data_IF_888303789407
#
_entry.id   IF_888303789407
#
_cell.length_a   1.000
_cell.length_b   1.000
_cell.length_c   1.000
_cell.angle_alpha   90.00
_cell.angle_beta   90.00
_cell.angle_gamma   90.00
#
_symmetry.space_group_name_H-M   'P 1'
#
loop_
_entity.id
_entity.type
_entity.pdbx_description
1 polymer ?
#
# COMPACT_ATOMS: atom_id res chain seq x y z
N UNK A 1 0.81 6.62 13.19
CA UNK A 1 1.57 6.90 14.13
C UNK A 1 2.05 7.73 14.29
N UNK A 2 1.73 9.03 15.01
CA UNK A 2 3.03 10.75 14.89
C UNK A 2 4.85 10.05 15.15
N UNK A 3 5.72 10.16 14.44
CA UNK A 3 6.62 9.92 14.83
C UNK A 3 7.48 10.35 15.80
N UNK A 4 7.02 11.71 16.09
CA UNK A 4 7.60 12.19 17.44
C UNK A 4 6.34 11.81 18.91
N UNK A 5 5.69 11.06 18.25
CA UNK A 5 4.88 10.29 19.93
C UNK A 5 5.34 9.08 20.01
N UNK A 6 5.88 8.64 19.12
CA UNK A 6 5.89 6.77 19.70
C UNK A 6 6.24 6.52 21.23
N UNK A 7 6.71 7.14 21.85
CA UNK A 7 7.41 7.34 22.87
C UNK A 7 6.03 6.79 24.19
N UNK A 8 5.43 8.03 23.68
CA UNK A 8 3.79 7.95 24.40
C UNK A 8 2.94 6.51 24.06
N UNK A 9 3.11 5.40 23.34
CA UNK A 9 2.86 4.40 22.97
C UNK A 9 2.87 3.15 24.40
N UNK A 10 3.74 3.92 25.02
CA UNK A 10 4.40 2.99 26.21
C UNK A 10 3.45 2.99 27.78
N UNK A 11 3.06 4.23 27.17
CA UNK A 11 1.87 4.24 28.42
C UNK A 11 0.72 3.71 27.97
N UNK A 12 0.24 3.72 26.82
CA UNK A 12 -0.91 2.80 26.59
C UNK A 12 -0.43 1.12 26.48
N UNK A 13 0.01 0.48 26.48
CA UNK A 13 0.97 -0.83 26.43
C UNK A 13 0.07 -1.24 24.83
N UNK A 14 0.61 -0.37 23.74
CA UNK A 14 0.31 -0.49 22.56
C UNK A 14 1.06 -1.92 21.87
N UNK A 15 0.85 -2.92 21.45
CA UNK A 15 1.65 -4.13 21.02
C UNK A 15 1.03 -4.37 19.53
N UNK A 16 0.52 -2.94 18.82
CA UNK A 16 -0.17 -3.02 17.52
C UNK A 16 -0.13 -1.61 16.96
N UNK A 17 0.67 -1.62 15.96
CA UNK A 17 0.36 -0.26 14.95
C UNK A 17 -0.21 -0.65 13.85
N UNK A 18 -0.82 0.25 13.04
CA UNK A 18 -1.12 0.08 11.95
C UNK A 18 -0.64 1.34 11.20
N UNK A 19 -0.15 1.57 9.67
CA UNK A 19 0.36 3.05 9.15
C UNK A 19 0.35 2.80 7.77
N UNK A 20 -0.46 3.99 7.25
CA UNK A 20 -0.50 4.44 5.68
C UNK A 20 0.80 4.24 5.31
N UNK A 21 1.28 3.54 4.00
CA UNK A 21 1.88 4.26 2.94
C UNK A 21 0.73 4.48 1.80
N UNK A 22 0.96 5.56 1.59
CA UNK A 22 0.66 6.46 0.34
C UNK A 22 1.60 5.87 -0.56
N UNK A 23 1.29 4.70 -1.56
CA UNK A 23 2.70 4.82 -2.69
C UNK A 23 3.03 5.64 -4.00
N UNK A 24 1.79 6.48 -4.04
CA UNK A 24 2.74 7.49 -4.74
C UNK A 24 3.60 8.53 -4.18
N UNK A 25 3.25 8.55 -2.90
CA UNK A 25 4.48 9.65 -2.04
C UNK A 25 5.92 9.03 -2.14
N UNK A 26 6.12 7.66 -2.23
CA UNK A 26 7.41 6.85 -2.28
C UNK A 26 7.60 7.16 -3.19
N UNK A 27 7.51 6.96 -4.52
CA UNK A 27 7.94 6.95 -5.76
C UNK A 27 8.27 7.99 -6.50
N UNK A 28 9.40 8.58 -7.13
CA UNK A 28 9.71 9.23 -8.03
C UNK A 28 11.34 9.68 -7.30
N UNK A 29 12.22 10.58 -7.81
CA UNK A 29 13.34 11.15 -7.04
C UNK A 29 12.97 12.22 -6.08
N UNK A 30 13.80 12.68 -5.39
CA UNK A 30 14.12 13.61 -4.24
C UNK A 30 15.10 14.91 -4.71
N UNK A 31 14.57 15.48 -4.53
CA UNK A 31 15.61 17.00 -4.51
C UNK A 31 16.90 17.53 -3.40
N UNK A 32 16.17 16.29 -2.00
CA UNK A 32 16.85 16.59 -0.90
C UNK A 32 17.97 15.97 -0.97
N UNK A 33 19.43 16.79 -1.02
CA UNK A 33 20.41 15.82 -0.65
C UNK A 33 20.88 15.13 0.49
N UNK A 34 19.82 15.46 1.27
CA UNK A 34 20.17 14.66 3.08
C UNK A 34 19.81 13.71 2.65
N UNK A 35 18.84 13.34 2.11
CA UNK A 35 18.12 11.81 1.36
C UNK A 35 18.08 11.17 0.32
N UNK A 36 18.94 11.05 -0.14
CA UNK A 36 19.18 10.73 -1.88
C UNK A 36 18.07 9.82 -2.28
N UNK A 37 17.64 9.76 -3.24
CA UNK A 37 17.26 9.09 -4.22
C UNK A 37 17.45 7.48 -4.03
N UNK A 38 16.53 6.84 -3.49
CA UNK A 38 17.04 5.26 -3.95
C UNK A 38 16.28 4.69 -5.31
N UNK A 39 17.33 3.97 -6.12
CA UNK A 39 17.23 3.38 -7.21
C UNK A 39 17.07 1.63 -6.84
N UNK A 40 15.88 0.87 -7.13
CA UNK A 40 16.08 -0.46 -7.00
C UNK A 40 15.18 -0.51 -8.43
N UNK A 41 16.41 -2.16 -8.55
CA UNK A 41 16.56 -2.61 -10.28
C UNK A 41 14.75 -3.69 -9.88
N UNK A 42 14.16 -3.97 -10.43
CA UNK A 42 12.85 -5.65 -10.58
C UNK A 42 13.10 -5.80 -12.10
N UNK A 43 13.35 -6.89 -12.14
CA UNK A 43 12.98 -7.58 -13.46
C UNK A 43 14.07 -6.69 -14.77
N UNK A 44 15.38 -6.29 -14.20
CA UNK A 44 15.78 -5.42 -15.03
C UNK A 44 15.75 -3.96 -15.61
N UNK A 45 14.81 -3.34 -14.87
CA UNK A 45 14.05 -1.90 -14.81
C UNK A 45 14.32 -1.49 -14.10
N UNK A 46 14.98 -0.17 -13.90
CA UNK A 46 15.23 0.00 -12.29
C UNK A 46 14.24 1.71 -12.19
N UNK A 47 13.58 1.55 -10.74
CA UNK A 47 12.76 2.42 -10.66
C UNK A 47 13.13 3.47 -9.23
N UNK A 48 12.80 4.78 -9.12
CA UNK A 48 13.27 5.72 -8.38
C UNK A 48 12.55 5.78 -7.38
N UNK A 49 12.68 5.41 -5.94
CA UNK A 49 12.55 6.00 -4.34
C UNK A 49 12.71 7.01 -3.82
N UNK A 50 11.26 7.90 -3.48
CA UNK A 50 11.88 8.74 -2.73
C UNK A 50 12.57 8.69 -1.02
N UNK A 51 13.78 9.32 -1.38
CA UNK A 51 14.44 9.06 -0.45
C UNK A 51 13.97 9.62 1.52
N UNK A 52 13.48 10.92 0.82
CA UNK A 52 12.82 11.64 2.25
C UNK A 52 11.95 10.74 2.71
N UNK A 53 10.73 10.54 1.69
CA UNK A 53 9.98 9.26 2.59
C UNK A 53 10.16 8.46 2.89
N UNK A 54 11.25 7.54 2.34
CA UNK A 54 11.57 6.10 2.64
C UNK A 54 12.06 6.42 4.25
N UNK A 55 13.24 7.36 4.27
CA UNK A 55 13.60 7.50 5.67
C UNK A 55 12.66 8.32 6.82
N UNK A 56 11.58 8.69 6.75
CA UNK A 56 10.47 9.09 7.33
C UNK A 56 9.68 7.64 8.40
N UNK A 57 9.25 6.78 6.91
CA UNK A 57 9.32 5.26 7.54
C UNK A 57 10.29 4.41 7.91
N UNK A 58 10.67 4.74 7.72
CA UNK A 58 12.38 3.95 8.43
C UNK A 58 12.64 4.36 9.91
N UNK A 59 12.48 5.63 9.97
CA UNK A 59 12.48 6.49 11.17
C UNK A 59 11.49 5.94 12.26
N UNK A 60 10.18 5.46 11.97
CA UNK A 60 8.80 5.39 12.48
C UNK A 60 9.15 3.82 12.62
N UNK A 61 9.50 2.98 11.95
CA UNK A 61 9.47 1.22 11.67
C UNK A 61 10.36 0.78 12.69
N UNK A 62 10.97 1.16 12.53
CA UNK A 62 12.67 1.06 13.54
C UNK A 62 12.36 1.39 14.74
N UNK A 63 11.86 2.54 15.52
CA UNK A 63 11.37 3.23 16.59
C UNK A 63 10.75 1.84 17.05
N UNK A 64 9.15 1.74 16.23
CA UNK A 64 8.16 0.77 16.76
C UNK A 64 8.48 -0.55 17.05
N UNK A 65 9.42 -1.05 15.73
CA UNK A 65 10.28 -2.89 16.32
C UNK A 65 11.32 -2.62 17.51
N UNK A 66 11.52 -1.59 18.08
CA UNK A 66 12.92 -1.63 18.57
C UNK A 66 11.97 -1.66 20.09
N UNK A 67 10.74 -1.45 20.31
CA UNK A 67 9.48 -1.46 21.25
C UNK A 67 8.56 -2.95 21.23
N UNK A 68 9.46 -3.54 20.38
CA UNK A 68 8.39 -4.84 20.24
C UNK A 68 7.22 -5.15 19.66
N UNK A 69 6.52 -3.77 19.17
CA UNK A 69 5.32 -2.94 18.70
C UNK A 69 5.09 -3.97 17.28
N UNK A 70 4.19 -4.79 16.83
CA UNK A 70 3.75 -5.48 15.81
C UNK A 70 3.08 -4.21 14.45
N UNK A 71 4.00 -4.27 13.58
CA UNK A 71 3.46 -3.09 12.46
C UNK A 71 2.58 -3.86 11.00
N UNK A 72 1.56 -3.41 10.76
CA UNK A 72 0.75 -3.60 9.63
C UNK A 72 0.77 -2.23 8.96
N UNK A 73 1.34 -2.12 7.83
CA UNK A 73 1.78 -1.14 6.67
C UNK A 73 0.14 -1.67 5.55
N UNK A 74 -0.33 -0.73 5.42
CA UNK A 74 -1.53 -0.48 4.34
C UNK A 74 -1.10 0.52 3.32
N UNK A 75 -1.05 -0.61 2.37
CA UNK A 75 -0.48 -0.05 0.70
C UNK A 75 -2.18 1.11 0.59
N UNK A 76 -1.92 1.84 -0.10
CA UNK A 76 -2.67 2.86 -0.56
C UNK A 76 -2.37 3.48 -2.10
N UNK A 77 -3.38 3.82 -2.79
CA UNK A 77 -2.57 4.37 -3.95
C UNK A 77 -3.03 5.70 -4.05
N UNK A 78 -2.27 6.77 -3.76
CA UNK A 78 -2.94 8.06 -4.14
C UNK A 78 -2.41 8.61 -5.17
N UNK A 79 -2.28 8.29 -6.98
CA UNK A 79 -1.28 8.79 -7.75
C UNK A 79 0.04 8.48 -7.90
N UNK A 80 0.88 8.84 -8.63
CA UNK A 80 1.98 9.52 -8.84
C UNK A 80 2.28 10.22 -10.19
N UNK A 81 3.08 11.08 -10.07
CA UNK A 81 3.00 12.06 -10.96
C UNK A 81 4.34 11.35 -12.18
N UNK A 82 5.24 10.72 -11.19
CA UNK A 82 6.53 10.19 -11.41
C UNK A 82 5.86 9.02 -12.05
N UNK A 83 5.18 7.82 -11.87
CA UNK A 83 4.72 6.68 -12.25
C UNK A 83 3.56 6.70 -12.27
N UNK A 84 2.63 7.35 -13.73
CA UNK A 84 1.33 7.29 -13.59
C UNK A 84 0.92 6.02 -13.77
N UNK A 85 1.63 5.01 -14.17
CA UNK A 85 0.71 4.17 -14.88
C UNK A 85 0.43 2.97 -13.72
N UNK A 86 0.83 3.46 -12.59
CA UNK A 86 0.58 2.85 -11.05
C UNK A 86 -0.85 2.53 -11.06
N UNK A 87 -1.80 4.10 -11.67
CA UNK A 87 -3.38 3.57 -11.36
C UNK A 87 -3.82 3.42 -12.54
N UNK A 88 -4.64 2.56 -12.20
CA UNK A 88 -5.71 1.19 -12.80
C UNK A 88 -6.36 2.41 -13.88
N UNK A 89 -6.68 1.81 -15.61
CA UNK A 89 -7.04 2.32 -16.19
C UNK A 89 -8.72 3.13 -15.83
N UNK A 90 -9.40 2.31 -15.29
CA UNK A 90 -10.99 2.99 -14.97
C UNK A 90 -10.81 4.00 -13.75
N UNK A 91 -9.33 4.14 -12.94
CA UNK A 91 -9.17 5.26 -12.26
C UNK A 91 -8.61 6.94 -12.74
N UNK A 92 -8.41 6.64 -14.10
CA UNK A 92 -7.61 7.38 -14.68
C UNK A 92 -8.55 9.15 -14.39
N UNK A 93 -9.72 8.91 -14.46
CA UNK A 93 -10.50 9.93 -15.13
C UNK A 93 -11.05 10.59 -13.67
N UNK A 94 -10.75 10.09 -12.94
CA UNK A 94 -11.96 10.14 -11.67
C UNK A 94 -10.81 10.99 -10.34
N UNK A 95 -11.82 11.45 -9.70
CA UNK A 95 -11.28 12.37 -8.57
C UNK A 95 -11.41 11.73 -7.03
N UNK A 96 -10.66 11.20 -6.52
CA UNK A 96 -10.48 10.72 -5.06
C UNK A 96 -9.40 10.49 -4.37
N UNK A 97 -9.55 10.46 -2.64
CA UNK A 97 -8.55 10.26 -1.86
C UNK A 97 -7.58 9.38 -2.84
N UNK A 98 -7.62 7.91 -2.91
CA UNK A 98 -6.92 6.73 -3.18
C UNK A 98 -7.90 5.96 -4.68
N UNK A 99 -7.32 5.54 -5.19
CA UNK A 99 -7.15 4.57 -6.72
C UNK A 99 -7.08 3.58 -6.40
N UNK A 100 -7.70 2.73 -7.66
CA UNK A 100 -7.24 1.27 -8.01
C UNK A 100 -5.70 1.49 -8.06
N UNK A 101 -5.07 -0.03 -7.82
CA UNK A 101 -4.26 -0.43 -8.65
C UNK A 101 -3.83 -1.01 -10.14
N UNK A 102 -3.22 -0.63 -10.84
CA UNK A 102 -2.81 -0.97 -11.76
C UNK A 102 -2.39 -2.44 -12.21
N UNK A 103 -3.44 -3.45 -11.81
CA UNK A 103 -2.95 -4.52 -12.24
C UNK A 103 -3.70 -5.36 -13.36
N UNK A 104 -4.04 -4.19 -14.11
CA UNK A 104 -4.45 -4.51 -15.72
C UNK A 104 -3.53 -4.44 -17.21
N UNK A 105 -2.73 -3.76 -16.42
CA UNK A 105 -1.26 -3.43 -17.88
C UNK A 105 -0.26 -3.51 -17.17
N UNK A 106 0.63 -4.36 -18.16
CA UNK A 106 1.68 -4.78 -17.92
C UNK A 106 2.99 -4.26 -17.01
N UNK A 107 2.71 -2.83 -17.53
CA UNK A 107 3.54 -1.89 -16.75
C UNK A 107 3.26 -1.51 -15.37
N UNK A 108 1.95 -1.42 -15.18
CA UNK A 108 1.42 -1.51 -13.57
C UNK A 108 1.51 -2.59 -13.09
N UNK A 109 1.23 -3.76 -13.63
CA UNK A 109 1.72 -4.76 -12.63
C UNK A 109 3.31 -5.00 -12.38
N UNK A 110 3.99 -4.50 -13.41
CA UNK A 110 5.75 -4.81 -13.20
C UNK A 110 6.15 -3.65 -12.17
N UNK A 111 5.75 -2.80 -12.33
CA UNK A 111 5.54 -1.16 -10.89
C UNK A 111 4.82 -1.64 -9.56
N UNK A 112 3.70 -2.34 -9.38
CA UNK A 112 3.34 -3.05 -8.38
C UNK A 112 4.02 -3.49 -7.70
N UNK A 113 5.09 -4.98 -8.66
CA UNK A 113 5.54 -5.80 -8.10
C UNK A 113 6.72 -5.35 -7.60
N UNK A 114 7.23 -4.25 -8.03
CA UNK A 114 8.87 -3.95 -7.60
C UNK A 114 8.03 -2.65 -6.22
N UNK A 115 7.60 -2.01 -5.98
CA UNK A 115 7.30 -1.40 -4.56
C UNK A 115 6.85 -2.57 -3.92
N UNK A 116 6.05 -3.40 -3.79
CA UNK A 116 5.97 -4.92 -3.26
C UNK A 116 7.71 -5.56 -3.03
N UNK A 117 7.95 -5.67 -4.01
CA UNK A 117 9.46 -6.22 -3.88
C UNK A 117 10.28 -5.60 -2.63
N UNK A 118 10.47 -3.91 -3.37
CA UNK A 118 11.36 -3.27 -2.31
C UNK A 118 10.93 -2.68 -1.05
N UNK A 119 9.38 -2.70 -0.65
CA UNK A 119 8.87 -2.66 1.07
C UNK A 119 9.05 -3.51 1.27
N UNK A 120 9.03 -4.89 1.35
CA UNK A 120 9.11 -6.35 1.85
C UNK A 120 10.64 -6.24 2.22
N UNK A 121 11.45 -6.31 0.62
CA UNK A 121 12.55 -6.21 1.27
C UNK A 121 13.38 -5.67 2.59
N UNK A 122 13.03 -3.94 2.14
CA UNK A 122 13.29 -3.22 3.28
C UNK A 122 13.24 -3.25 3.89
N UNK A 123 11.99 -3.77 4.74
CA UNK A 123 11.52 -4.10 6.27
C UNK A 123 10.90 -5.57 6.68
N UNK A 124 12.26 -6.20 6.44
CA UNK A 124 12.16 -7.73 6.89
C UNK A 124 12.55 -8.16 7.68
N UNK A 125 13.71 -7.09 8.14
CA UNK A 125 14.88 -7.39 9.12
C UNK A 125 14.58 -6.13 10.46
N UNK A 126 15.48 -6.11 11.33
CA UNK A 126 15.24 -4.80 11.93
C UNK A 126 16.10 -3.29 12.05
N UNK A 127 17.20 -3.39 10.47
CA UNK A 127 17.80 -2.40 10.11
C UNK A 127 16.75 -1.28 10.24
N UNK A 128 16.08 -1.50 9.33
CA UNK A 128 15.05 -0.03 8.76
C UNK A 128 12.87 -0.63 9.88
N UNK A 129 13.24 -1.40 10.52
CA UNK A 129 12.13 -1.68 10.98
C UNK A 129 11.48 -2.77 9.93
N UNK A 130 10.42 -3.88 11.02
CA UNK A 130 10.02 -5.12 10.74
C UNK A 130 8.50 -5.02 10.12
N UNK A 131 8.27 -5.00 9.28
CA UNK A 131 7.09 -5.16 8.56
C UNK A 131 6.07 -6.52 8.61
N UNK A 132 5.31 -7.18 9.04
CA UNK A 132 5.07 -8.61 9.19
C UNK A 132 3.34 -8.77 8.26
N UNK A 133 2.59 -7.88 8.67
CA UNK A 133 1.21 -7.84 7.89
C UNK A 133 1.16 -6.41 6.94
N UNK A 134 0.91 -6.96 5.58
CA UNK A 134 0.75 -5.87 4.58
C UNK A 134 -1.03 -5.84 4.24
N UNK A 135 -1.28 -4.84 4.39
CA UNK A 135 -2.83 -4.64 3.75
C UNK A 135 -3.14 -3.79 2.58
N UNK A 136 -3.66 -4.25 1.49
CA UNK A 136 -3.55 -4.42 -0.08
C UNK A 136 -4.62 -3.20 0.17
N UNK A 137 -4.89 -2.07 0.13
CA UNK A 137 -5.96 -1.00 -0.19
C UNK A 137 -6.79 -1.16 1.52
N UNK A 138 -7.31 -0.34 1.49
CA UNK A 138 -8.50 0.13 2.53
C UNK A 138 -9.89 0.39 2.32
N UNK A 139 -10.75 -0.39 3.19
CA UNK A 139 -12.06 -0.14 2.96
C UNK A 139 -12.40 -0.39 1.47
N UNK A 140 -12.03 -1.16 0.67
CA UNK A 140 -11.78 -1.61 -0.75
C UNK A 140 -13.38 -1.39 -1.03
N UNK A 141 -14.19 -2.18 -0.31
CA UNK A 141 -15.53 -1.92 -1.13
C UNK A 141 -15.98 -0.51 -1.24
N UNK A 142 -16.00 0.30 -0.33
CA UNK A 142 -16.17 1.50 -0.03
C UNK A 142 -15.42 2.33 -1.56
N UNK A 143 -15.63 1.89 -2.42
CA UNK A 143 -14.81 2.62 -3.85
C UNK A 143 -14.91 3.60 -4.27
N UNK A 144 -15.50 4.93 -3.61
CA UNK A 144 -15.27 6.27 -4.09
C UNK A 144 -14.50 6.80 -3.11
N UNK A 145 -14.19 6.31 -2.03
CA UNK A 145 -13.14 7.53 -1.15
C UNK A 145 -11.39 6.52 -1.16
N UNK A 146 -11.28 4.68 -1.14
CA UNK A 146 -10.75 4.16 -0.89
C UNK A 146 -9.77 3.07 -2.38
N UNK A 147 -10.69 3.00 -3.01
CA UNK A 147 -10.17 1.96 -4.09
C UNK A 147 -11.13 2.59 -5.29
N UNK A 148 -11.11 4.20 -5.70
CA UNK A 148 -11.70 4.62 -6.99
C UNK A 148 -11.31 3.59 -7.89
N UNK A 149 -12.17 3.44 -8.83
CA UNK A 149 -12.37 3.12 -10.78
C UNK A 149 -14.38 3.49 -10.90
N UNK A 150 -14.09 3.62 -12.34
CA UNK A 150 -15.31 3.94 -12.47
C UNK A 150 -16.25 2.74 -12.46
N UNK A 151 -17.73 2.95 -11.72
CA UNK A 151 -18.59 1.77 -11.56
C UNK A 151 -18.72 1.17 -12.89
N UNK A 152 -18.40 -0.35 -12.32
CA UNK A 152 -18.10 -1.62 -12.92
C UNK A 152 -19.55 -2.49 -12.33
N UNK A 153 -19.64 -3.99 -12.63
CA UNK A 153 -19.94 -4.89 -12.27
C UNK A 153 -19.34 -5.30 -11.41
N UNK A 154 -19.36 -6.17 -10.27
CA UNK A 154 -19.08 -6.41 -9.28
C UNK A 154 -17.93 -7.45 -9.30
N UNK A 155 -18.21 -8.72 -10.04
CA UNK A 155 -17.56 -9.49 -10.81
C UNK A 155 -16.13 -8.65 -11.48
N UNK A 156 -16.10 -7.17 -12.26
CA UNK A 156 -14.98 -7.21 -12.82
C UNK A 156 -14.06 -5.95 -11.95
N UNK A 157 -15.25 -5.74 -10.60
CA UNK A 157 -14.18 -4.71 -9.73
C UNK A 157 -13.41 -5.87 -8.99
N UNK A 158 -14.07 -7.14 -8.53
CA UNK A 158 -13.59 -7.72 -7.49
C UNK A 158 -12.39 -8.64 -8.24
N UNK A 159 -12.38 -8.66 -9.75
CA UNK A 159 -11.27 -9.42 -10.49
C UNK A 159 -10.21 -8.31 -10.36
N UNK A 160 -10.55 -7.06 -10.87
CA UNK A 160 -9.50 -6.24 -11.06
C UNK A 160 -8.76 -6.13 -9.55
N UNK A 161 -9.78 -5.60 -8.30
CA UNK A 161 -8.92 -5.87 -6.94
C UNK A 161 -8.33 -6.84 -6.50
N UNK A 162 -8.89 -8.49 -6.91
CA UNK A 162 -8.21 -9.12 -6.60
C UNK A 162 -6.54 -9.43 -7.44
N UNK A 163 -6.63 -9.45 -8.13
CA UNK A 163 -5.45 -9.18 -9.45
C UNK A 163 -3.83 -8.37 -8.85
N UNK A 164 -4.68 -6.84 -7.98
CA UNK A 164 -3.81 -6.22 -7.54
C UNK A 164 -3.45 -7.00 -5.98
N UNK A 165 -3.99 -7.57 -5.33
CA UNK A 165 -4.08 -8.22 -4.10
C UNK A 165 -2.60 -9.34 -4.56
N UNK A 166 -2.85 -10.10 -5.90
CA UNK A 166 -2.21 -11.18 -6.13
C UNK A 166 -0.62 -10.57 -6.51
N UNK A 167 -0.55 -9.45 -7.37
CA UNK A 167 0.93 -8.93 -7.70
C UNK A 167 1.55 -9.27 -6.57
N UNK A 168 1.22 -8.08 -5.48
CA UNK A 168 1.55 -7.83 -3.90
C UNK A 168 1.68 -9.10 -3.01
N UNK A 169 0.75 -9.61 -3.02
CA UNK A 169 0.85 -11.19 -2.40
C UNK A 169 2.57 -11.63 -2.99
N UNK A 170 2.69 -11.90 -4.36
CA UNK A 170 3.49 -12.87 -4.89
C UNK A 170 4.93 -11.87 -4.37
N UNK A 171 4.92 -10.46 -5.03
CA UNK A 171 6.10 -9.75 -4.52
C UNK A 171 6.38 -9.46 -3.31
N UNK A 172 5.79 -9.57 -2.23
CA UNK A 172 6.05 -9.01 -0.91
C UNK A 172 6.67 -11.04 -0.22
N UNK A 173 6.22 -12.22 -0.62
CA UNK A 173 6.51 -13.10 -0.12
C UNK A 173 7.68 -13.88 -0.58
N UNK A 174 7.97 -13.43 -2.33
CA UNK A 174 9.51 -13.54 -2.53
C UNK A 174 10.52 -12.90 -1.82
N UNK A 175 10.25 -11.83 -1.74
CA UNK A 175 10.78 -10.98 -0.22
C UNK A 175 11.38 -10.91 0.97
N UNK A 176 9.75 -11.74 1.81
CA UNK A 176 9.67 -12.19 3.16
C UNK A 176 8.52 -13.59 2.98
N UNK A 177 8.84 -14.46 3.26
CA UNK A 177 7.74 -15.81 2.76
C UNK A 177 7.01 -16.03 4.49
N UNK A 178 7.67 -15.31 5.67
CA UNK A 178 6.96 -14.95 6.43
C UNK A 178 6.01 -13.78 6.97
N UNK A 179 6.21 -12.53 6.17
CA UNK A 179 5.24 -11.88 5.74
C UNK A 179 3.76 -12.41 5.69
N UNK A 180 2.99 -11.75 5.86
CA UNK A 180 1.24 -11.75 5.70
C UNK A 180 0.71 -10.67 4.80
N UNK A 181 0.09 -11.15 4.15
CA UNK A 181 -0.85 -10.30 3.38
C UNK A 181 -2.09 -10.53 3.52
N UNK A 182 -3.19 -9.68 3.60
CA UNK A 182 -4.21 -9.35 4.01
C UNK A 182 -4.81 -8.14 2.67
N UNK A 183 -6.25 -8.33 3.40
CA UNK A 183 -7.65 -7.20 2.48
C UNK A 183 -7.92 -6.76 3.31
N UNK A 184 -8.85 -5.35 3.16
CA UNK A 184 -9.36 -4.78 4.76
C UNK A 184 -10.56 -4.09 3.58
N UNK A 185 -11.88 -4.41 4.44
CA UNK A 185 -13.10 -4.55 3.96
C UNK A 185 -13.71 -3.31 5.04
N UNK A 186 -14.92 -2.04 4.78
CA UNK A 186 -15.41 -1.51 5.68
C UNK A 186 -16.55 -2.11 6.30
N UNK A 187 -17.02 -1.53 7.48
CA UNK A 187 -18.19 -2.24 8.30
C UNK A 187 -19.81 -2.94 7.93
N UNK A 188 -19.84 -2.23 6.51
CA UNK A 188 -20.86 -2.38 6.00
C UNK A 188 -20.88 -3.94 5.33
N UNK A 189 -20.99 -5.10 6.18
CA UNK A 189 -20.73 -6.06 5.42
C UNK A 189 -21.88 -6.57 4.24
N UNK A 190 -23.17 -6.26 4.77
CA UNK A 190 -24.20 -6.66 3.70
C UNK A 190 -25.04 -5.69 3.52
N UNK A 191 -24.57 -4.60 3.70
CA UNK A 191 -25.62 -3.15 4.23
C UNK A 191 -25.26 -1.84 3.57
N UNK A 192 -25.10 -1.97 1.79
CA UNK A 192 -24.37 -0.75 1.37
C UNK A 192 -25.42 0.04 1.79
N UNK A 193 -25.24 1.15 1.51
CA UNK A 193 -26.14 2.72 1.51
C UNK A 193 -26.24 3.22 0.35
N UNK A 194 -25.50 2.68 -0.37
CA UNK A 194 -25.10 3.81 -1.10
C UNK A 194 -24.99 2.38 -2.62
N UNK A 195 -25.53 1.53 -2.98
CA UNK A 195 -25.71 0.97 -4.13
C UNK A 195 -25.21 0.91 -5.18
N UNK A 196 -25.16 2.00 -5.89
CA UNK A 196 -24.78 2.83 -7.08
C UNK A 196 -23.54 3.15 -7.13
N UNK A 197 -22.43 3.53 -5.26
CA UNK A 197 -21.22 4.23 -5.62
C UNK A 197 -20.58 3.26 -5.16
N UNK A 198 -21.02 1.77 -4.12
CA UNK A 198 -20.07 1.20 -3.70
C UNK A 198 -20.25 0.08 -3.44
N UNK A 199 -19.79 -1.63 -3.01
CA UNK A 199 -19.78 -2.81 -3.09
C UNK A 199 -20.30 -3.24 -1.52
N UNK A 200 -21.06 -4.28 -1.65
CA UNK A 200 -21.27 -5.00 0.00
C UNK A 200 -19.81 -5.70 0.10
N UNK A 201 -19.29 -5.74 1.47
CA UNK A 201 -18.34 -6.41 1.85
C UNK A 201 -18.39 -7.39 1.30
N UNK A 202 -19.28 -8.41 2.11
CA UNK A 202 -19.79 -9.35 1.62
C UNK A 202 -19.57 -10.22 0.01
N UNK A 203 -20.03 -9.70 -0.84
CA UNK A 203 -20.19 -9.83 -1.59
C UNK A 203 -18.92 -10.10 -2.66
N UNK A 204 -17.97 -9.03 -2.49
CA UNK A 204 -16.18 -8.49 -2.90
C UNK A 204 -15.34 -9.85 -1.91
N UNK A 205 -15.79 -10.46 -1.08
CA UNK A 205 -15.27 -11.18 -0.81
C UNK A 205 -15.59 -12.96 -1.26
#
# INVERSE_FOLDING_TARGET
VDPMRVDQLDDLHVNHAAYNIPIGNILGETTNALYPTIYYTYNGRTYAFNGQRIAEYDSIFSRLTAKGITISAILLNNKSSAYPQITHPLSRDGSAYYYGFNAAEEDGVELLAAVGSFLAQRYRDTTCGTVMNWIVGNEVNVRTDWNYMQHVDLDTYAREYANAVRVFYNSIKSMNANARVFVSMDQQWDRNISTNQNYDAKDLM
#
